data_IF_358231675803
#
_entry.id   IF_358231675803
#
_cell.length_a   1.000
_cell.length_b   1.000
_cell.length_c   1.000
_cell.angle_alpha   90.00
_cell.angle_beta   90.00
_cell.angle_gamma   90.00
#
_symmetry.space_group_name_H-M   'P 1'
#
loop_
_entity.id
_entity.type
_entity.pdbx_description
1 polymer ?
#
# COMPACT_ATOMS: atom_id res chain seq x y z
N UNK A 1 -9.34 -10.11 5.99
CA UNK A 1 -9.83 -9.13 6.49
C UNK A 1 -9.82 -8.31 7.51
N UNK A 2 -10.99 -8.76 7.88
CA UNK A 2 -11.46 -8.04 9.31
C UNK A 2 -10.46 -7.48 10.47
N UNK A 3 -9.57 -8.43 10.47
CA UNK A 3 -8.11 -8.20 11.49
C UNK A 3 -7.04 -7.27 10.81
N UNK A 4 -7.21 -6.80 9.54
CA UNK A 4 -6.29 -5.76 8.81
C UNK A 4 -6.64 -4.58 9.38
N UNK A 5 -8.54 -4.56 8.83
CA UNK A 5 -9.12 -3.03 9.31
C UNK A 5 -8.41 -2.56 10.73
N UNK A 6 -9.18 -3.46 11.48
CA UNK A 6 -9.15 -3.37 13.24
C UNK A 6 -7.52 -3.03 13.45
N UNK A 7 -6.48 -3.48 12.77
CA UNK A 7 -5.33 -3.13 12.95
C UNK A 7 -5.01 -1.72 12.87
N UNK A 8 -4.95 -1.56 11.18
CA UNK A 8 -5.38 -0.48 10.79
C UNK A 8 -5.46 0.43 11.61
N UNK A 9 -6.86 0.72 11.85
CA UNK A 9 -7.75 1.65 12.62
C UNK A 9 -6.83 2.11 13.91
N UNK A 10 -6.20 0.70 14.65
CA UNK A 10 -6.05 0.69 15.74
C UNK A 10 -3.99 1.37 15.86
N UNK A 11 -3.49 0.94 15.05
CA UNK A 11 -2.49 1.72 14.95
C UNK A 11 -2.73 3.17 13.95
N UNK A 12 -3.29 3.68 13.52
CA UNK A 12 -3.55 5.16 13.11
C UNK A 12 -4.16 5.71 14.39
N UNK A 13 -4.97 5.10 15.20
CA UNK A 13 -4.97 6.11 16.56
C UNK A 13 -3.82 6.08 17.42
N UNK A 14 -2.96 5.17 17.79
CA UNK A 14 -1.66 4.65 17.92
C UNK A 14 -1.03 5.97 17.95
N UNK A 15 -0.45 6.10 16.43
CA UNK A 15 -0.11 6.86 15.65
C UNK A 15 -0.06 8.63 15.69
N UNK A 16 -1.27 8.84 15.66
CA UNK A 16 -2.29 10.23 15.90
C UNK A 16 -1.49 10.60 17.36
N UNK A 17 -1.88 9.63 18.12
CA UNK A 17 -1.33 10.07 20.00
C UNK A 17 0.02 10.26 19.96
N UNK A 18 1.25 9.47 19.22
CA UNK A 18 2.51 9.48 19.33
C UNK A 18 3.04 10.85 18.90
N UNK A 19 2.21 11.11 17.43
CA UNK A 19 2.85 12.92 16.79
C UNK A 19 2.40 13.80 17.01
N UNK A 20 1.57 13.86 18.70
CA UNK A 20 0.73 14.56 18.48
C UNK A 20 2.07 16.22 19.51
N UNK A 21 2.19 17.61 18.90
CA UNK A 21 0.92 18.15 18.03
C UNK A 21 1.36 18.43 17.35
N UNK A 22 2.07 17.43 16.36
CA UNK A 22 2.96 17.14 15.15
C UNK A 22 0.92 17.42 13.87
N UNK A 23 1.17 17.96 13.06
CA UNK A 23 -0.35 17.66 12.32
C UNK A 23 -0.16 16.33 11.67
N UNK A 24 -1.21 15.35 12.00
CA UNK A 24 -1.27 13.72 11.69
C UNK A 24 -1.29 13.54 10.25
N UNK A 25 -2.08 14.43 9.53
CA UNK A 25 -2.36 14.97 8.07
C UNK A 25 -0.93 15.32 7.57
N UNK A 26 0.07 15.70 8.11
CA UNK A 26 1.38 15.46 7.55
C UNK A 26 2.33 14.23 7.25
N UNK A 27 1.87 13.55 8.40
CA UNK A 27 2.60 12.08 8.84
C UNK A 27 2.19 11.15 8.45
N UNK A 28 0.59 10.93 8.86
CA UNK A 28 -0.15 9.51 8.74
C UNK A 28 -0.78 9.37 7.51
N UNK A 29 -1.76 10.51 6.82
CA UNK A 29 -2.30 10.70 5.92
C UNK A 29 -2.10 10.37 4.06
N UNK A 30 -3.18 9.33 3.85
CA UNK A 30 -2.53 9.45 2.11
C UNK A 30 -3.30 10.53 1.18
N UNK A 31 -2.65 11.84 1.73
CA UNK A 31 -3.32 12.76 0.71
C UNK A 31 -2.51 12.83 -0.59
N UNK A 32 -2.91 12.83 -1.71
CA UNK A 32 -2.97 12.61 -3.00
C UNK A 32 -2.56 14.44 -3.74
N UNK A 33 -1.09 14.23 -4.00
CA UNK A 33 -0.76 15.80 -4.21
C UNK A 33 -0.92 15.63 -5.86
N UNK A 34 -1.10 14.77 -6.18
CA UNK A 34 -1.67 14.57 -7.91
C UNK A 34 -3.27 14.57 -8.44
N UNK A 35 -3.47 14.76 -9.55
CA UNK A 35 -4.46 14.42 -10.14
C UNK A 35 -5.54 12.81 -9.81
N UNK A 36 -6.28 13.19 -9.84
CA UNK A 36 -7.22 11.45 -9.85
C UNK A 36 -6.41 10.13 -10.26
N UNK A 37 -6.25 10.55 -11.83
CA UNK A 37 -5.91 9.54 -12.79
C UNK A 37 -4.39 9.11 -11.92
N UNK A 38 -3.81 10.13 -11.76
CA UNK A 38 -2.15 10.07 -11.62
C UNK A 38 -2.06 9.43 -9.72
N UNK A 39 -3.13 9.74 -8.96
CA UNK A 39 -3.14 8.87 -8.00
C UNK A 39 -3.34 7.56 -8.58
N UNK A 40 -4.03 7.26 -8.99
CA UNK A 40 -4.81 5.98 -9.46
C UNK A 40 -3.79 4.88 -10.29
N UNK A 41 -3.00 5.43 -11.23
CA UNK A 41 -1.78 4.95 -11.53
C UNK A 41 -0.57 4.89 -10.96
N UNK A 42 -0.24 5.62 -9.82
CA UNK A 42 0.79 5.28 -8.84
C UNK A 42 0.50 4.23 -7.78
N UNK A 43 -0.93 4.11 -7.44
CA UNK A 43 -1.63 3.33 -6.46
C UNK A 43 -1.38 2.05 -7.01
N UNK A 44 -2.01 1.57 -8.21
CA UNK A 44 -2.19 0.54 -9.04
C UNK A 44 -0.50 -0.03 -9.64
N UNK A 45 0.56 0.83 -9.57
CA UNK A 45 1.80 0.35 -10.12
C UNK A 45 2.78 0.07 -9.04
N UNK A 46 2.44 0.55 -7.99
CA UNK A 46 3.20 0.35 -6.95
C UNK A 46 2.51 -0.93 -5.93
N UNK A 47 1.39 -1.09 -6.00
CA UNK A 47 0.70 -2.54 -5.71
C UNK A 47 0.93 -3.89 -6.82
N UNK A 48 0.59 -3.35 -7.95
CA UNK A 48 1.49 -4.38 -9.40
C UNK A 48 2.38 -4.85 -8.53
N UNK A 49 3.79 -4.19 -8.73
CA UNK A 49 5.21 -4.17 -8.08
C UNK A 49 5.27 -5.38 -6.79
N UNK A 50 4.54 -4.12 -6.04
CA UNK A 50 4.57 -5.32 -4.62
C UNK A 50 4.07 -7.03 -4.89
N UNK A 51 2.76 -7.13 -5.19
CA UNK A 51 2.25 -8.78 -5.53
C UNK A 51 3.28 -9.09 -6.81
N UNK A 52 3.74 -8.76 -7.45
CA UNK A 52 4.45 -9.09 -8.59
C UNK A 52 5.53 -9.59 -7.81
N UNK A 53 6.22 -8.88 -7.44
CA UNK A 53 7.49 -9.35 -5.58
C UNK A 53 7.40 -10.56 -5.20
N UNK A 54 6.71 -10.57 -4.57
CA UNK A 54 5.89 -11.10 -3.56
C UNK A 54 5.13 -12.77 -4.14
N UNK A 55 4.73 -12.68 -5.34
CA UNK A 55 4.68 -14.15 -6.24
C UNK A 55 5.74 -14.34 -6.85
N UNK A 56 6.36 -13.43 -7.03
CA UNK A 56 8.02 -14.28 -7.83
C UNK A 56 8.77 -14.94 -7.15
N UNK A 57 8.68 -14.17 -5.56
CA UNK A 57 9.62 -15.20 -4.71
C UNK A 57 8.67 -16.20 -3.81
N UNK A 58 7.21 -16.34 -3.75
CA UNK A 58 6.69 -17.65 -3.50
C UNK A 58 6.80 -18.64 -4.57
N UNK A 59 6.87 -18.46 -5.41
CA UNK A 59 6.39 -19.84 -6.45
C UNK A 59 8.10 -20.20 -7.07
N UNK A 60 8.96 -19.41 -7.16
CA UNK A 60 10.22 -19.99 -7.40
C UNK A 60 10.60 -20.78 -6.48
N UNK A 61 10.55 -22.02 -6.82
CA UNK A 61 11.37 -23.33 -6.62
C UNK A 61 13.17 -23.10 -5.83
N UNK A 62 13.58 -22.08 -6.24
CA UNK A 62 15.15 -21.87 -6.19
C UNK A 62 14.94 -20.37 -4.86
N UNK A 63 13.33 -20.11 -4.80
CA UNK A 63 14.23 -19.07 -3.50
C UNK A 63 13.55 -19.25 -2.34
N UNK A 64 14.73 -18.78 -1.47
CA UNK A 64 14.83 -19.30 -0.09
C UNK A 64 13.53 -18.02 0.32
N UNK A 65 12.56 -19.21 1.16
CA UNK A 65 11.47 -18.95 1.62
C UNK A 65 11.14 -17.87 2.46
N UNK A 66 12.46 -18.09 3.46
CA UNK A 66 12.23 -17.46 4.60
C UNK A 66 12.30 -16.28 4.35
N UNK A 67 12.98 -15.43 3.21
CA UNK A 67 13.32 -14.45 2.91
C UNK A 67 12.20 -13.67 2.34
N UNK A 68 10.68 -14.32 2.11
CA UNK A 68 9.67 -13.94 1.41
C UNK A 68 9.40 -12.50 2.09
N UNK A 69 9.06 -12.58 3.48
CA UNK A 69 9.06 -11.12 4.57
C UNK A 69 10.47 -10.35 4.18
N UNK A 70 11.20 -10.39 3.73
CA UNK A 70 12.43 -8.94 3.49
C UNK A 70 12.19 -9.12 2.27
N UNK A 71 12.07 -9.64 0.89
CA UNK A 71 11.84 -8.85 -0.27
C UNK A 71 10.47 -8.65 -0.44
N UNK A 72 9.12 -8.79 0.43
CA UNK A 72 8.21 -8.01 -0.15
C UNK A 72 8.07 -6.62 0.98
N UNK A 73 8.78 -6.57 2.38
CA UNK A 73 9.27 -5.36 3.23
C UNK A 73 10.15 -4.55 2.01
N UNK A 74 11.81 -4.86 1.59
CA UNK A 74 12.53 -4.36 0.34
C UNK A 74 11.45 -3.44 -0.55
N UNK A 75 10.16 -4.16 -1.25
CA UNK A 75 9.22 -4.13 -2.59
C UNK A 75 8.69 -2.58 -1.55
N UNK A 76 7.61 -2.77 -0.72
CA UNK A 76 6.98 -2.12 0.20
C UNK A 76 8.21 -0.92 0.17
N UNK A 77 9.21 -0.32 0.75
CA UNK A 77 9.93 0.32 1.08
C UNK A 77 10.61 1.34 -0.61
N UNK A 78 10.80 0.57 -1.31
CA UNK A 78 10.73 0.76 -2.28
C UNK A 78 10.20 1.90 -3.38
N UNK A 79 8.75 0.90 -3.30
CA UNK A 79 7.55 1.90 -3.46
C UNK A 79 7.30 3.06 -2.42
N UNK A 80 7.67 2.87 -1.19
CA UNK A 80 7.05 4.47 -0.49
C UNK A 80 8.22 5.41 -1.15
N UNK A 81 9.42 5.16 -0.90
CA UNK A 81 10.24 6.13 -1.37
C UNK A 81 10.46 6.74 -2.70
N UNK A 82 9.32 6.57 -3.85
CA UNK A 82 8.92 6.79 -4.85
C UNK A 82 7.26 6.99 -5.04
N UNK A 83 6.25 6.54 -4.27
CA UNK A 83 5.26 7.06 -4.19
C UNK A 83 5.03 8.04 -2.69
N UNK A 84 5.52 8.26 -1.85
CA UNK A 84 5.25 8.89 -0.47
C UNK A 84 4.77 10.40 -0.81
N UNK A 85 5.27 10.83 -1.20
CA UNK A 85 4.91 12.52 -1.84
C UNK A 85 3.98 12.60 -2.71
N UNK A 86 3.97 12.27 -3.32
CA UNK A 86 2.64 11.82 -4.58
C UNK A 86 1.43 11.24 -3.75
N UNK A 87 1.27 10.24 -3.37
CA UNK A 87 -0.13 9.38 -3.27
C UNK A 87 0.26 8.77 -1.57
N UNK A 88 0.88 9.36 -0.61
CA UNK A 88 1.41 8.76 0.86
C UNK A 88 1.16 7.06 0.92
N UNK A 89 1.86 6.61 -0.71
CA UNK A 89 1.77 5.32 -0.56
C UNK A 89 1.38 4.13 0.13
N UNK A 90 -0.05 4.10 -0.49
CA UNK A 90 -0.75 3.37 0.62
C UNK A 90 -0.89 1.82 0.37
N UNK A 91 -0.83 1.60 -0.60
CA UNK A 91 -0.40 0.17 -1.46
C UNK A 91 -1.79 -1.18 -0.59
N UNK A 92 -2.68 -0.43 0.08
CA UNK A 92 -3.51 -1.03 1.05
C UNK A 92 -4.59 -0.22 1.05
N UNK A 93 -5.56 -1.10 0.60
CA UNK A 93 -7.20 -0.26 1.21
C UNK A 93 -7.29 -0.26 2.59
N UNK A 94 -6.73 -1.19 3.59
CA UNK A 94 -7.44 -1.42 5.01
C UNK A 94 -6.62 -0.71 5.63
N UNK A 95 -5.35 0.02 5.17
CA UNK A 95 -4.13 1.05 5.35
C UNK A 95 -4.79 2.60 5.14
N UNK A 96 -5.56 2.83 3.64
CA UNK A 96 -5.81 3.84 3.59
C UNK A 96 -7.31 4.48 4.72
N UNK A 97 -8.11 3.43 4.51
CA UNK A 97 -9.19 3.43 5.86
C UNK A 97 -8.97 3.71 7.24
N UNK A 98 -7.96 2.81 7.89
CA UNK A 98 -7.35 3.42 8.79
C UNK A 98 -7.22 4.54 9.33
N UNK A 99 -6.16 4.92 8.22
CA UNK A 99 -5.75 6.51 8.21
C UNK A 99 -6.61 8.26 8.46
N UNK A 100 -7.29 7.45 7.45
CA UNK A 100 -8.85 8.35 7.19
C UNK A 100 -9.60 8.50 8.12
N UNK A 101 -10.07 7.40 9.23
CA UNK A 101 -10.95 7.37 10.42
C UNK A 101 -9.89 8.33 11.19
N UNK A 102 -8.49 7.71 11.27
CA UNK A 102 -7.73 8.57 12.75
C UNK A 102 -7.97 9.69 12.15
N UNK A 103 -7.48 10.18 11.06
CA UNK A 103 -7.39 11.77 10.75
C UNK A 103 -8.75 12.29 9.87
N UNK A 104 -9.57 11.77 9.88
CA UNK A 104 -10.91 12.71 9.17
C UNK A 104 -11.18 12.85 7.97
N UNK A 105 -9.82 12.54 7.03
CA UNK A 105 -9.77 13.08 5.86
C UNK A 105 -9.73 12.04 4.55
N UNK A 106 -10.96 11.66 3.87
CA UNK A 106 -11.48 10.51 3.38
C UNK A 106 -11.10 11.15 1.58
N UNK A 107 -9.82 12.22 1.28
CA UNK A 107 -10.36 12.65 0.07
C UNK A 107 -9.77 11.71 -0.57
N UNK A 108 -10.14 11.70 -2.12
CA UNK A 108 -10.43 10.45 -3.30
C UNK A 108 -10.07 8.82 -2.65
N UNK A 109 -10.66 8.45 -1.28
CA UNK A 109 -10.70 7.11 -0.84
C UNK A 109 -10.93 6.14 -1.68
N UNK A 110 -12.19 6.49 -2.92
CA UNK A 110 -12.37 5.33 -3.54
C UNK A 110 -11.16 4.60 -4.82
N UNK A 111 -10.40 5.74 -5.10
CA UNK A 111 -9.37 5.49 -5.82
C UNK A 111 -8.46 4.15 -4.78
N UNK A 112 -8.03 4.46 -3.80
CA UNK A 112 -7.35 3.80 -2.85
C UNK A 112 -8.40 2.31 -2.55
N UNK A 113 -9.34 2.07 -3.06
CA UNK A 113 -10.20 0.93 -2.62
C UNK A 113 -10.21 -0.14 -3.80
N UNK A 114 -9.86 0.78 -4.72
CA UNK A 114 -9.97 -0.12 -6.35
C UNK A 114 -8.80 0.05 -6.96
N UNK A 115 -7.62 1.14 -7.05
CA UNK A 115 -6.53 0.84 -7.72
C UNK A 115 -5.51 -0.38 -7.36
N UNK A 116 -5.42 -0.77 -5.51
CA UNK A 116 -4.53 -1.46 -5.56
C UNK A 116 -4.97 -2.73 -5.26
N UNK A 117 -6.51 -3.22 -5.47
CA UNK A 117 -6.86 -4.57 -5.97
C UNK A 117 -6.59 -4.82 -7.21
N UNK A 118 -6.73 -4.07 -7.90
CA UNK A 118 -6.87 -4.08 -9.36
C UNK A 118 -5.00 -4.32 -9.90
N UNK A 119 -4.53 -3.53 -9.35
CA UNK A 119 -3.12 -3.43 -9.34
C UNK A 119 -2.15 -5.32 -8.82
N UNK A 120 -3.22 -5.81 -7.55
CA UNK A 120 -2.51 -6.97 -7.23
C UNK A 120 -2.85 -8.25 -8.27
N UNK A 121 -3.85 -7.85 -8.72
CA UNK A 121 -4.67 -8.79 -9.65
C UNK A 121 -3.53 -8.99 -10.81
N UNK A 122 -3.18 -7.56 -11.52
CA UNK A 122 -2.26 -7.41 -12.48
C UNK A 122 -1.20 -8.37 -12.52
N UNK A 123 -0.45 -7.63 -10.68
CA UNK A 123 0.51 -8.43 -10.64
C UNK A 123 1.04 -9.75 -10.66
N UNK A 124 0.16 -10.15 -9.53
CA UNK A 124 -0.17 -12.11 -9.77
C UNK A 124 -0.39 -12.52 -11.18
N UNK A 125 -0.87 -11.95 -12.14
CA UNK A 125 -1.15 -12.13 -13.05
C UNK A 125 -0.06 -12.36 -14.36
N UNK A 126 0.61 -11.03 -14.09
CA UNK A 126 1.77 -10.44 -15.25
C UNK A 126 2.53 -11.84 -14.74
N UNK A 127 3.12 -12.00 -13.78
CA UNK A 127 3.86 -12.75 -13.01
C UNK A 127 3.42 -14.55 -13.50
N UNK A 128 2.15 -14.53 -13.24
CA UNK A 128 1.65 -16.36 -13.77
C UNK A 128 1.72 -16.56 -15.30
N UNK A 129 1.46 -15.04 -16.06
CA UNK A 129 1.40 -15.43 -17.26
C UNK A 129 3.19 -15.24 -17.92
N UNK A 130 4.07 -14.86 -17.22
CA UNK A 130 5.56 -15.22 -17.76
C UNK A 130 6.41 -16.22 -17.10
N UNK A 131 5.23 -17.10 -15.93
CA UNK A 131 5.78 -18.35 -15.71
C UNK A 131 5.84 -19.58 -16.73
N UNK A 132 4.66 -18.89 -17.33
CA UNK A 132 4.36 -20.16 -18.69
C UNK A 132 5.57 -19.98 -19.71
#
# INVERSE_FOLDING_TARGET
MAAQFLGAIAASFVAKAVYHPANPGAIVATVPTLGTAGTFLVEFLTTFVLLFVIVAHATDPKAVKELIAVAAGAAIMMNALISAESTGASMNPARTLGTAIATGTYTKIWVYMVAPPLGAIAGTGAYIALKH
#
